data_IF_037081894360
#
_entry.id   IF_037081894360
#
_cell.length_a   1.000
_cell.length_b   1.000
_cell.length_c   1.000
_cell.angle_alpha   90.00
_cell.angle_beta   90.00
_cell.angle_gamma   90.00
#
_symmetry.space_group_name_H-M   'P 1'
#
loop_
_entity.id
_entity.type
_entity.pdbx_description
1 polymer ?
#
# COMPACT_ATOMS: atom_id res chain seq x y z
N UNK A 1 -4.23 -20.70 6.60
CA UNK A 1 -4.50 -20.34 7.55
C UNK A 1 -6.06 -19.92 7.35
N UNK A 2 -6.51 -19.21 5.94
CA UNK A 2 -7.89 -19.30 5.48
C UNK A 2 -8.66 -20.15 5.52
N UNK A 3 -8.06 -21.48 5.76
CA UNK A 3 -9.09 -22.88 5.25
C UNK A 3 -9.30 -23.10 6.99
N UNK A 4 -9.19 -23.07 7.98
CA UNK A 4 -9.57 -23.35 9.62
C UNK A 4 -10.44 -21.88 10.30
N UNK A 5 -10.32 -21.11 9.47
CA UNK A 5 -11.35 -19.62 10.28
C UNK A 5 -13.00 -20.27 9.83
N UNK A 6 -13.42 -20.23 10.90
CA UNK A 6 -15.02 -20.49 10.83
C UNK A 6 -15.61 -19.71 9.74
N UNK A 7 -16.66 -20.30 8.23
CA UNK A 7 -17.17 -19.45 7.75
C UNK A 7 -17.46 -18.29 8.31
N UNK A 8 -18.69 -18.55 8.61
CA UNK A 8 -19.61 -17.40 9.53
C UNK A 8 -18.68 -16.13 10.05
N UNK A 9 -17.33 -16.10 10.40
CA UNK A 9 -16.77 -14.78 11.19
C UNK A 9 -16.44 -14.19 10.08
N UNK A 10 -16.45 -14.29 8.28
CA UNK A 10 -15.94 -13.62 7.08
C UNK A 10 -16.96 -13.55 6.51
N UNK A 11 -18.18 -13.71 6.83
CA UNK A 11 -19.00 -13.38 5.74
C UNK A 11 -18.97 -14.17 4.39
N UNK A 12 -18.86 -15.58 4.32
CA UNK A 12 -18.35 -16.11 3.22
C UNK A 12 -17.41 -16.23 2.23
N UNK A 13 -15.45 -15.35 2.56
CA UNK A 13 -14.95 -15.41 1.96
C UNK A 13 -13.67 -14.95 2.73
N UNK A 14 -12.52 -15.84 2.95
CA UNK A 14 -11.37 -14.84 2.74
C UNK A 14 -10.84 -14.33 1.42
N UNK A 15 -11.28 -14.45 0.40
CA UNK A 15 -11.38 -13.55 -0.88
C UNK A 15 -11.92 -12.37 -0.94
N UNK A 16 -12.83 -12.24 0.26
CA UNK A 16 -13.35 -10.34 0.17
C UNK A 16 -11.98 -9.51 1.15
N UNK A 17 -11.10 -9.84 1.66
CA UNK A 17 -10.50 -9.17 1.89
C UNK A 17 -9.66 -8.33 0.84
N UNK A 18 -9.77 -8.69 -0.16
CA UNK A 18 -8.99 -7.74 -1.19
C UNK A 18 -9.91 -6.66 -1.83
N UNK A 19 -10.91 -6.80 -1.40
CA UNK A 19 -12.00 -5.53 -2.02
C UNK A 19 -12.68 -4.89 -0.53
N UNK A 20 -12.16 -3.64 -0.51
CA UNK A 20 -13.18 -2.69 0.57
C UNK A 20 -14.02 -2.38 0.68
N UNK A 21 -14.72 -4.02 1.35
CA UNK A 21 -15.88 -4.02 1.73
C UNK A 21 -16.20 -3.99 3.49
N UNK A 22 -17.36 -2.77 3.37
CA UNK A 22 -17.29 -2.22 4.52
C UNK A 22 -17.21 -3.62 5.49
N UNK A 23 -16.66 -3.80 6.72
CA UNK A 23 -16.63 -4.43 7.94
C UNK A 23 -14.85 -4.59 8.34
N UNK A 24 -14.16 -4.53 7.65
CA UNK A 24 -12.49 -4.40 8.33
C UNK A 24 -12.27 -3.08 9.31
N UNK A 25 -12.57 -3.74 10.36
CA UNK A 25 -11.55 -3.02 11.54
C UNK A 25 -10.23 -2.22 10.74
N UNK A 26 -10.11 -1.01 11.77
CA UNK A 26 -8.87 -0.54 11.21
C UNK A 26 -7.86 -1.10 11.67
N UNK A 27 -6.62 -1.17 10.62
CA UNK A 27 -5.40 -1.22 10.58
C UNK A 27 -4.79 -0.79 11.79
N UNK A 28 -4.42 -1.87 12.50
CA UNK A 28 -3.63 -1.77 13.94
C UNK A 28 -1.92 -1.36 13.55
N UNK A 29 -1.54 -1.96 12.70
CA UNK A 29 -0.10 -1.84 12.35
C UNK A 29 0.11 -2.07 11.11
N UNK A 30 1.01 -1.44 10.38
CA UNK A 30 1.66 -2.01 8.94
C UNK A 30 3.16 -2.04 9.40
N UNK A 31 4.05 -2.64 8.78
CA UNK A 31 5.52 -2.79 8.32
C UNK A 31 5.91 -3.74 7.41
N UNK A 32 7.01 -2.75 6.73
CA UNK A 32 7.51 -3.78 5.50
C UNK A 32 9.34 -4.70 5.98
N UNK A 33 9.17 -3.68 7.35
CA UNK A 33 10.67 -4.22 8.15
C UNK A 33 10.69 -5.79 8.92
N UNK A 34 11.33 -6.37 9.15
CA UNK A 34 11.23 -7.28 10.23
C UNK A 34 10.68 -7.08 11.56
N UNK A 35 11.54 -5.87 12.09
CA UNK A 35 10.46 -5.16 13.09
C UNK A 35 10.48 -4.00 12.94
N UNK A 36 8.89 -3.10 13.17
CA UNK A 36 8.69 -1.85 13.84
C UNK A 36 8.69 -1.55 14.96
N UNK A 37 9.07 -0.80 15.09
CA UNK A 37 8.06 0.01 16.33
C UNK A 37 7.53 1.37 16.24
N UNK A 38 6.47 1.15 15.95
CA UNK A 38 5.68 2.64 16.76
C UNK A 38 5.61 3.01 18.02
N UNK A 39 6.04 3.92 18.28
CA UNK A 39 6.19 4.62 19.42
C UNK A 39 4.90 5.18 20.15
N UNK A 40 4.43 5.32 21.34
CA UNK A 40 3.05 5.71 21.73
C UNK A 40 3.16 7.22 21.40
N UNK A 41 1.45 7.69 21.01
CA UNK A 41 1.33 9.53 20.83
C UNK A 41 1.01 9.41 21.73
N UNK A 42 1.36 10.80 22.84
CA UNK A 42 0.98 11.07 23.85
C UNK A 42 -0.23 11.95 23.61
N UNK A 43 -1.17 11.11 24.75
CA UNK A 43 -2.31 12.04 24.77
C UNK A 43 -3.68 11.37 23.06
N UNK A 44 -2.82 10.40 23.22
CA UNK A 44 -3.86 9.50 22.31
C UNK A 44 -3.80 7.79 22.34
N UNK A 45 -5.12 7.88 22.37
CA UNK A 45 -5.11 5.93 22.28
C UNK A 45 -6.09 5.60 20.92
N UNK A 46 -5.80 4.17 20.76
CA UNK A 46 -6.71 2.90 19.76
C UNK A 46 -8.22 2.67 20.88
N UNK A 47 -8.60 2.32 20.18
CA UNK A 47 -9.84 1.38 21.08
C UNK A 47 -9.91 0.33 19.80
N UNK A 48 -9.78 -1.06 21.13
CA UNK A 48 -9.71 -2.11 20.55
C UNK A 48 -10.79 -2.97 21.03
N UNK A 49 -11.78 -3.45 20.44
CA UNK A 49 -12.54 -4.17 21.05
C UNK A 49 -12.12 -5.28 21.55
N UNK A 50 -12.98 -5.39 22.87
CA UNK A 50 -12.74 -6.64 23.96
C UNK A 50 -12.80 -7.74 23.53
N UNK A 51 -13.56 -8.23 22.19
CA UNK A 51 -13.96 -9.15 21.73
C UNK A 51 -13.80 -9.36 20.17
N UNK A 52 -13.13 -9.95 19.85
CA UNK A 52 -13.05 -9.84 18.02
C UNK A 52 -11.61 -10.80 17.57
N UNK A 53 -10.94 -10.85 16.14
CA UNK A 53 -10.12 -11.79 15.46
C UNK A 53 -8.84 -10.47 15.51
N UNK A 54 -7.81 -10.66 15.26
CA UNK A 54 -6.73 -9.62 14.81
C UNK A 54 -6.22 -11.24 13.59
N UNK A 55 -6.54 -10.35 12.22
CA UNK A 55 -6.32 -10.61 11.17
C UNK A 55 -4.99 -10.35 10.52
N UNK A 56 -3.91 -11.08 10.88
CA UNK A 56 -2.39 -10.54 10.17
C UNK A 56 -2.71 -10.83 8.70
N UNK A 57 -1.78 -9.82 7.77
CA UNK A 57 -1.62 -10.04 6.31
C UNK A 57 -0.13 -9.91 6.39
N UNK A 58 0.68 -11.71 6.26
CA UNK A 58 2.02 -11.01 6.16
C UNK A 58 2.79 -11.40 4.84
N UNK A 59 3.62 -11.04 4.62
CA UNK A 59 4.51 -11.29 3.02
C UNK A 59 5.57 -11.81 3.43
N UNK A 60 5.87 -12.61 3.29
CA UNK A 60 7.56 -13.27 3.88
C UNK A 60 8.19 -14.38 2.41
N UNK A 61 9.50 -14.02 2.52
CA UNK A 61 9.85 -14.74 1.33
C UNK A 61 11.10 -15.47 2.19
N UNK A 62 11.26 -16.48 2.11
CA UNK A 62 12.32 -18.00 2.48
C UNK A 62 13.03 -17.49 1.52
N UNK A 63 14.47 -17.10 1.89
CA UNK A 63 15.82 -16.46 1.23
C UNK A 63 16.81 -17.82 1.46
N UNK A 64 16.70 -18.74 2.30
CA UNK A 64 17.14 -19.69 2.95
C UNK A 64 16.91 -21.20 2.00
N UNK A 65 17.95 -22.54 1.68
CA UNK A 65 17.39 -23.27 1.26
C UNK A 65 16.67 -24.08 2.31
N UNK A 66 16.74 -24.02 3.96
CA UNK A 66 15.92 -24.84 4.29
C UNK A 66 14.24 -24.41 4.72
N UNK A 67 13.72 -25.17 4.82
CA UNK A 67 11.90 -25.24 5.97
C UNK A 67 12.21 -24.05 6.57
N UNK A 68 11.32 -22.91 6.61
CA UNK A 68 11.41 -21.78 7.70
C UNK A 68 10.04 -21.76 8.40
N UNK A 69 9.74 -21.11 9.10
CA UNK A 69 8.22 -20.54 9.81
C UNK A 69 8.58 -19.36 10.29
N UNK A 70 7.62 -18.56 9.39
CA UNK A 70 6.98 -17.48 9.90
C UNK A 70 6.47 -17.29 11.06
N UNK A 71 6.60 -17.00 12.17
CA UNK A 71 6.54 -15.42 13.34
C UNK A 71 5.91 -14.37 13.45
N UNK A 72 4.85 -14.33 12.90
CA UNK A 72 4.42 -12.65 13.69
C UNK A 72 4.04 -12.18 14.63
N UNK A 73 4.31 -11.36 15.45
CA UNK A 73 4.16 -10.94 16.77
C UNK A 73 3.46 -9.65 16.94
N UNK A 74 2.71 -9.03 17.74
CA UNK A 74 2.12 -8.12 18.08
C UNK A 74 2.37 -7.73 19.53
N UNK A 75 3.12 -6.38 19.92
CA UNK A 75 3.05 -6.50 21.26
C UNK A 75 1.79 -4.66 21.33
N UNK A 76 1.09 -5.11 22.32
CA UNK A 76 0.00 -3.84 22.76
C UNK A 76 0.90 -2.95 23.79
N UNK A 77 0.88 -1.99 23.94
CA UNK A 77 0.75 -1.16 25.53
C UNK A 77 -0.43 -0.07 25.42
N UNK A 78 -1.18 -0.52 26.77
CA UNK A 78 -2.42 -0.30 26.87
C UNK A 78 -1.94 1.25 27.82
N UNK A 79 -3.25 2.27 27.81
CA UNK A 79 -3.16 3.51 28.85
C UNK A 79 -4.36 3.32 29.39
N UNK A 80 -4.11 4.07 30.59
CA UNK A 80 -5.42 4.56 30.94
C UNK A 80 -5.52 6.33 30.80
N UNK A 81 -4.94 7.23 29.71
CA UNK A 81 -5.31 8.27 28.87
C UNK A 81 -6.20 8.24 27.78
N UNK A 82 -7.09 8.36 28.00
CA UNK A 82 -8.21 8.30 26.68
C UNK A 82 -8.66 9.78 26.37
N UNK A 83 -7.59 10.55 26.24
CA UNK A 83 -7.88 11.90 25.73
C UNK A 83 -8.47 12.35 24.48
N UNK A 84 -8.00 11.50 23.22
CA UNK A 84 -8.03 11.91 22.23
C UNK A 84 -7.88 10.45 21.32
N UNK A 85 -9.14 9.68 21.05
CA UNK A 85 -9.43 8.66 19.93
C UNK A 85 -8.70 8.87 18.86
N UNK A 86 -7.67 7.94 18.38
CA UNK A 86 -7.02 7.61 16.93
C UNK A 86 -7.75 6.74 16.31
N UNK A 87 -8.01 6.78 15.17
CA UNK A 87 -8.76 5.65 14.18
C UNK A 87 -7.65 6.10 12.54
N UNK A 88 -7.19 5.05 12.85
CA UNK A 88 -6.21 4.77 11.93
C UNK A 88 -7.49 4.58 10.56
N UNK A 89 -6.64 5.54 9.19
CA UNK A 89 -7.70 5.53 7.97
C UNK A 89 -6.83 4.74 7.30
N UNK A 90 -6.96 4.00 6.22
CA UNK A 90 -6.48 3.18 5.36
C UNK A 90 -7.66 3.92 4.24
N UNK A 91 -6.72 4.79 3.31
CA UNK A 91 -7.18 5.73 2.29
C UNK A 91 -7.28 5.15 1.11
N UNK A 92 -7.96 3.57 1.10
CA UNK A 92 -7.84 2.60 0.39
C UNK A 92 -8.78 3.57 -1.35
N UNK A 93 -8.34 4.34 -2.04
CA UNK A 93 -9.29 5.08 -2.98
C UNK A 93 -9.42 4.38 -4.60
N UNK A 94 -8.09 3.72 -4.88
CA UNK A 94 -8.03 2.67 -5.72
C UNK A 94 -7.36 1.88 -5.66
N UNK A 95 -6.98 0.88 -5.79
CA UNK A 95 -5.91 -0.28 -5.45
C UNK A 95 -5.29 -0.49 -6.78
N UNK A 96 -5.67 0.04 -7.19
CA UNK A 96 -6.06 0.16 -9.20
C UNK A 96 -5.16 1.58 -9.55
N UNK A 97 -5.03 2.15 -9.21
CA UNK A 97 -4.68 3.69 -9.36
C UNK A 97 -3.57 3.51 -10.12
N UNK A 98 -2.40 2.71 -10.57
CA UNK A 98 -1.34 2.75 -11.21
C UNK A 98 -1.62 1.47 -11.66
N UNK A 99 -2.84 0.55 -11.82
CA UNK A 99 -3.43 -0.17 -13.52
C UNK A 99 -3.95 0.29 -14.35
N UNK A 100 -2.71 -0.85 -15.10
CA UNK A 100 -2.70 -0.45 -16.45
C UNK A 100 -1.77 0.59 -17.30
N UNK A 101 -0.76 0.89 -16.47
CA UNK A 101 0.57 1.24 -16.66
C UNK A 101 1.52 1.02 -17.81
N UNK A 102 1.99 0.74 -19.14
CA UNK A 102 2.24 0.43 -19.80
C UNK A 102 3.53 -0.49 -19.37
N UNK A 103 3.76 -1.73 -19.43
CA UNK A 103 5.51 -2.19 -19.44
C UNK A 103 6.78 -1.14 -19.82
N UNK A 104 7.64 -0.67 -19.20
CA UNK A 104 8.78 -0.30 -19.77
C UNK A 104 8.36 1.36 -19.75
N UNK A 105 8.02 1.41 -18.50
CA UNK A 105 6.85 3.05 -18.05
C UNK A 105 7.58 3.57 -16.91
N UNK A 106 7.53 4.78 -16.58
CA UNK A 106 7.59 5.25 -15.32
C UNK A 106 6.56 6.41 -15.46
N UNK A 107 5.07 6.55 -14.61
CA UNK A 107 4.16 7.44 -14.09
C UNK A 107 4.08 8.42 -12.95
N UNK A 108 3.49 8.69 -12.86
CA UNK A 108 2.79 9.62 -11.46
C UNK A 108 1.64 9.22 -11.74
N UNK A 109 1.24 8.95 -10.67
CA UNK A 109 -0.47 8.77 -10.64
C UNK A 109 -0.57 9.47 -9.00
N UNK A 110 -1.86 10.83 -8.83
CA UNK A 110 -1.83 11.15 -7.86
C UNK A 110 -3.47 10.85 -7.27
N UNK A 111 -4.23 11.26 -6.04
CA UNK A 111 -5.82 10.98 -5.74
C UNK A 111 -5.59 12.06 -4.78
N UNK A 112 -6.92 12.44 -4.41
CA UNK A 112 -7.01 13.56 -2.73
C UNK A 112 -7.75 12.68 -1.95
N UNK A 113 -7.63 13.30 -0.84
CA UNK A 113 -8.09 12.57 0.78
C UNK A 113 -8.29 13.95 1.42
N UNK A 114 -9.85 14.05 1.70
CA UNK A 114 -10.60 15.52 2.42
C UNK A 114 -10.77 15.24 3.56
N UNK A 115 -9.95 15.57 4.91
CA UNK A 115 -10.46 15.36 6.34
C UNK A 115 -11.36 15.84 6.72
N UNK A 116 -12.26 15.61 7.68
CA UNK A 116 -13.47 16.15 8.33
C UNK A 116 -12.75 17.24 8.96
N UNK A 117 -13.76 18.49 8.99
CA UNK A 117 -13.30 19.76 9.95
C UNK A 117 -13.30 19.33 11.61
N UNK A 118 -12.17 19.65 12.05
CA UNK A 118 -11.49 19.49 13.61
C UNK A 118 -11.37 18.12 13.32
N UNK A 119 -10.69 17.54 12.25
CA UNK A 119 -9.70 16.08 12.28
C UNK A 119 -7.95 16.68 12.62
N UNK A 120 -7.28 15.94 13.23
CA UNK A 120 -5.80 16.56 13.36
C UNK A 120 -5.13 14.77 12.31
N UNK A 121 -4.08 15.31 12.25
CA UNK A 121 -2.80 14.18 11.83
C UNK A 121 -2.33 13.79 12.61
N UNK A 122 -2.09 12.77 13.43
CA UNK A 122 -0.65 12.28 14.37
C UNK A 122 0.10 11.81 13.86
N UNK A 123 -0.28 11.22 12.58
CA UNK A 123 0.97 10.02 12.15
C UNK A 123 0.67 9.72 10.65
N UNK A 124 1.23 9.88 9.19
CA UNK A 124 1.22 9.87 8.46
C UNK A 124 2.22 8.60 8.00
N UNK A 125 1.90 7.83 6.98
CA UNK A 125 2.40 6.49 6.39
C UNK A 125 1.99 6.58 4.69
N UNK A 126 2.73 5.90 3.80
CA UNK A 126 2.31 5.62 3.13
C UNK A 126 2.98 3.82 2.47
N UNK A 127 1.83 3.61 1.77
CA UNK A 127 2.45 1.80 1.37
C UNK A 127 1.79 2.00 0.06
N UNK A 128 3.31 1.05 -1.01
CA UNK A 128 3.20 0.93 -2.24
C UNK A 128 3.84 -0.65 -2.61
N UNK A 129 3.74 -1.52 -3.89
CA UNK A 129 4.89 -2.19 -3.49
C UNK A 129 5.87 -1.78 -3.92
N UNK A 130 6.66 -3.19 -5.04
CA UNK A 130 7.80 -2.68 -5.21
C UNK A 130 8.29 -1.88 -6.01
N UNK A 131 7.50 -1.45 -7.27
CA UNK A 131 7.27 -0.83 -8.46
C UNK A 131 7.18 0.79 -8.16
N UNK A 132 6.82 1.15 -6.73
CA UNK A 132 6.86 2.59 -6.09
C UNK A 132 7.96 2.95 -5.83
N UNK A 133 8.81 3.79 -6.76
CA UNK A 133 10.01 4.93 -6.49
C UNK A 133 10.21 5.74 -5.42
N UNK A 134 8.59 6.71 -5.22
CA UNK A 134 8.77 7.32 -4.94
C UNK A 134 7.26 8.02 -4.39
N UNK A 135 7.09 8.42 -3.30
CA UNK A 135 5.42 8.72 -2.58
C UNK A 135 5.87 9.79 -2.00
N UNK A 136 4.53 10.77 -2.13
CA UNK A 136 4.45 12.15 -1.13
C UNK A 136 3.24 12.43 -1.15
N UNK A 137 3.17 13.28 0.25
CA UNK A 137 1.83 14.39 0.86
C UNK A 137 2.43 14.95 0.40
N UNK A 138 0.90 16.55 -0.02
CA UNK A 138 1.01 17.80 0.06
C UNK A 138 0.30 18.03 1.01
N UNK A 139 -0.03 19.34 1.64
CA UNK A 139 -0.91 19.71 1.98
C UNK A 139 -0.78 21.58 1.50
N UNK A 140 -2.46 21.46 1.53
CA UNK A 140 -2.63 22.83 0.30
C UNK A 140 -2.14 24.51 1.08
N UNK A 141 -1.50 24.38 2.11
CA UNK A 141 -0.44 25.23 2.62
C UNK A 141 0.37 25.24 3.21
N UNK A 142 1.34 24.36 3.45
CA UNK A 142 2.20 23.68 4.00
C UNK A 142 3.13 23.22 3.00
N UNK A 143 2.79 22.86 1.99
CA UNK A 143 3.56 22.31 0.63
C UNK A 143 3.79 20.79 1.30
N UNK A 144 4.34 19.99 1.17
CA UNK A 144 5.61 18.88 1.07
C UNK A 144 5.34 18.38 2.27
N UNK A 145 4.43 17.65 3.41
CA UNK A 145 4.20 17.11 4.28
C UNK A 145 5.40 15.64 5.02
N UNK A 146 4.63 15.18 3.38
CA UNK A 146 5.58 13.72 3.71
C UNK A 146 6.06 13.38 2.54
N UNK A 147 7.19 12.66 2.37
CA UNK A 147 7.77 12.12 1.09
C UNK A 147 8.48 10.86 1.33
N UNK A 148 8.79 9.86 0.83
CA UNK A 148 9.69 8.59 0.98
C UNK A 148 9.79 8.10 -0.35
N UNK A 149 11.01 7.47 -0.49
CA UNK A 149 12.08 6.69 -1.63
C UNK A 149 11.94 5.33 -1.52
N UNK A 150 11.59 4.80 -0.53
CA UNK A 150 12.16 3.15 -0.34
C UNK A 150 10.43 2.42 0.31
N UNK A 151 9.88 1.69 -1.20
CA UNK A 151 8.52 0.51 -0.74
C UNK A 151 8.99 -0.56 0.64
N UNK A 152 10.40 -0.47 0.87
CA UNK A 152 10.42 -1.64 1.70
C UNK A 152 10.06 -0.88 3.29
N UNK A 153 10.36 0.62 3.55
CA UNK A 153 10.79 0.71 4.80
C UNK A 153 10.03 2.21 4.96
N UNK A 154 9.04 2.37 4.72
CA UNK A 154 8.24 3.46 4.01
C UNK A 154 8.05 4.19 5.47
N UNK A 155 8.16 5.77 5.47
CA UNK A 155 8.49 6.56 6.43
C UNK A 155 7.38 6.44 7.49
N UNK A 156 7.66 6.41 8.94
CA UNK A 156 6.33 6.33 9.54
C UNK A 156 6.49 8.24 10.31
N UNK A 157 5.99 9.13 10.06
CA UNK A 157 5.92 10.49 10.00
C UNK A 157 5.07 11.06 10.80
N UNK A 158 5.55 10.91 12.45
CA UNK A 158 5.03 11.58 13.36
C UNK A 158 4.80 13.46 13.31
N UNK A 159 3.66 13.96 13.49
CA UNK A 159 3.70 15.38 13.61
C UNK A 159 3.27 15.99 14.98
N UNK A 160 4.23 16.66 15.34
CA UNK A 160 3.83 17.41 16.61
C UNK A 160 4.60 19.09 16.48
N UNK A 161 3.55 19.80 16.99
CA UNK A 161 2.28 19.31 17.16
C UNK A 161 1.77 18.56 16.24
N UNK A 162 0.45 18.26 16.11
CA UNK A 162 -0.47 17.50 15.52
C UNK A 162 -0.62 18.42 14.10
N UNK A 163 -0.96 17.99 13.07
CA UNK A 163 -1.63 18.86 11.92
C UNK A 163 -3.12 19.17 12.11
N UNK A 164 -3.86 20.09 12.31
CA UNK A 164 -5.16 19.90 12.37
C UNK A 164 -5.67 20.79 11.27
N UNK A 165 -6.81 20.49 11.24
CA UNK A 165 -7.84 20.61 10.09
C UNK A 165 -9.24 21.15 10.48
N UNK A 166 -8.87 22.52 10.96
CA UNK A 166 -10.40 23.18 11.31
C UNK A 166 -10.84 24.09 10.16
N UNK A 167 -10.56 24.08 9.12
CA UNK A 167 -11.19 25.04 7.69
C UNK A 167 -12.40 24.83 7.98
N UNK A 168 -13.26 25.52 8.01
CA UNK A 168 -14.63 25.42 7.43
C UNK A 168 -14.78 24.46 5.73
N UNK A 169 -13.05 25.31 5.17
CA UNK A 169 -13.44 25.09 3.72
C UNK A 169 -12.77 23.68 3.42
N UNK A 170 -13.25 23.06 2.43
CA UNK A 170 -13.19 21.30 2.15
C UNK A 170 -11.34 21.32 1.68
N UNK A 171 -11.44 22.70 0.47
CA UNK A 171 -10.08 22.71 -0.05
C UNK A 171 -8.77 22.69 0.89
N UNK A 172 -9.10 23.52 1.97
CA UNK A 172 -7.86 23.60 2.49
C UNK A 172 -7.55 22.38 3.66
N UNK A 173 -8.69 21.35 3.86
CA UNK A 173 -8.40 20.26 4.28
C UNK A 173 -8.02 19.17 3.62
N UNK A 174 -7.89 19.25 1.93
CA UNK A 174 -7.69 18.23 1.19
C UNK A 174 -6.42 18.31 0.95
N UNK A 175 -5.78 17.02 1.45
CA UNK A 175 -4.30 16.52 0.92
C UNK A 175 -4.06 16.14 -0.20
N UNK A 176 -2.93 16.62 -1.11
CA UNK A 176 -3.06 15.43 -2.56
C UNK A 176 -1.94 14.38 -2.26
N UNK A 177 -2.13 13.44 -2.75
CA UNK A 177 -1.43 12.49 -2.54
C UNK A 177 -0.86 11.89 -3.65
N UNK A 178 0.61 11.41 -3.81
CA UNK A 178 0.69 10.61 -5.23
C UNK A 178 1.83 9.60 -5.12
N UNK A 179 2.24 8.77 -5.43
CA UNK A 179 3.28 8.19 -6.29
C UNK A 179 3.86 7.89 -7.36
N UNK A 180 4.74 7.84 -7.66
CA UNK A 180 5.79 7.49 -9.00
C UNK A 180 5.76 6.07 -8.76
N UNK A 181 5.39 5.05 -9.92
CA UNK A 181 5.92 3.93 -10.21
C UNK A 181 6.54 4.03 -11.30
N UNK A 182 7.79 2.62 -11.29
CA UNK A 182 8.52 1.88 -12.38
C UNK A 182 8.06 0.51 -13.26
N UNK A 183 7.49 0.78 -14.21
CA UNK A 183 7.14 -0.95 -14.40
C UNK A 183 8.23 -1.37 -15.81
N UNK A 184 9.56 -1.53 -14.93
CA UNK A 184 10.89 -2.16 -15.86
C UNK A 184 11.69 -0.97 -16.50
N UNK A 185 11.73 -0.18 -15.91
CA UNK A 185 12.97 1.33 -16.89
C UNK A 185 13.84 1.20 -15.36
N UNK A 186 15.73 1.30 -15.88
CA UNK A 186 16.77 1.68 -14.77
C UNK A 186 16.57 2.92 -14.96
N UNK A 187 17.27 3.38 -14.19
CA UNK A 187 17.71 4.73 -13.97
C UNK A 187 18.16 5.72 -15.05
N UNK A 188 18.58 5.04 -16.08
CA UNK A 188 18.62 5.96 -17.24
C UNK A 188 17.93 5.60 -18.40
N UNK A 189 16.33 5.00 -18.05
CA UNK A 189 15.38 4.92 -18.81
C UNK A 189 15.75 3.72 -20.07
N UNK A 190 16.24 2.88 -19.68
CA UNK A 190 16.98 1.57 -20.31
C UNK A 190 15.76 0.31 -19.43
N UNK A 191 15.16 -0.95 -20.84
CA UNK A 191 14.49 -1.80 -19.80
C UNK A 191 14.98 -2.58 -18.91
N UNK A 192 14.28 -2.60 -17.56
CA UNK A 192 15.14 -3.70 -16.42
C UNK A 192 14.08 -4.84 -16.47
N UNK A 193 14.31 -5.62 -17.14
CA UNK A 193 13.65 -7.27 -17.58
C UNK A 193 13.72 -7.80 -15.53
N UNK A 194 13.99 -7.28 -14.30
CA UNK A 194 13.84 -7.63 -13.11
C UNK A 194 12.62 -7.03 -12.49
N UNK A 195 12.26 -5.65 -12.93
CA UNK A 195 11.73 -4.79 -12.41
C UNK A 195 10.08 -5.21 -12.98
N UNK A 196 10.08 -4.93 -14.20
CA UNK A 196 8.51 -5.24 -15.29
C UNK A 196 7.90 -6.17 -14.92
N UNK A 197 6.51 -6.11 -14.49
CA UNK A 197 5.92 -6.72 -14.13
C UNK A 197 5.87 -8.03 -15.54
N UNK A 198 6.00 -9.09 -15.13
CA UNK A 198 5.52 -10.35 -16.16
C UNK A 198 4.75 -11.36 -15.46
N UNK A 199 4.24 -11.81 -16.73
CA UNK A 199 3.00 -13.25 -17.18
C UNK A 199 3.61 -14.26 -15.72
N UNK A 200 4.44 -15.09 -16.13
CA UNK A 200 5.54 -16.14 -16.06
C UNK A 200 5.79 -16.07 -14.19
N UNK A 201 5.80 -14.66 -13.73
CA UNK A 201 6.18 -14.37 -12.24
C UNK A 201 4.85 -13.84 -11.59
N UNK A 202 3.60 -13.96 -11.87
CA UNK A 202 2.14 -13.65 -11.32
C UNK A 202 1.96 -14.90 -10.43
N UNK A 203 1.62 -14.99 -9.34
CA UNK A 203 1.10 -15.99 -8.44
C UNK A 203 -0.51 -16.65 -8.76
N UNK A 204 -0.37 -18.15 -8.41
CA UNK A 204 -1.76 -18.86 -8.91
C UNK A 204 -2.86 -18.23 -8.63
N UNK A 205 -3.90 -17.84 -9.91
CA UNK A 205 -4.68 -16.61 -9.75
C UNK A 205 -5.05 -15.94 -9.89
N UNK A 206 -3.98 -15.24 -9.85
CA UNK A 206 -3.53 -13.76 -10.94
C UNK A 206 -3.23 -14.45 -12.16
N UNK A 207 -3.43 -13.05 -12.94
CA UNK A 207 -2.91 -13.32 -14.42
C UNK A 207 -2.96 -11.71 -14.86
N UNK A 208 -2.46 -11.48 -15.74
CA UNK A 208 -2.07 -10.13 -16.46
C UNK A 208 -1.67 -10.33 -18.24
N UNK A 209 -2.07 -9.77 -19.20
CA UNK A 209 -1.98 -10.11 -20.32
C UNK A 209 -0.71 -9.45 -20.98
N UNK A 210 0.22 -9.93 -21.29
CA UNK A 210 1.36 -9.49 -22.14
C UNK A 210 0.88 -8.82 -23.09
N UNK A 211 1.44 -7.40 -23.25
CA UNK A 211 1.66 -6.79 -24.07
C UNK A 211 3.27 -5.75 -24.86
N UNK A 212 4.16 -6.51 -24.10
CA UNK A 212 5.55 -6.35 -24.35
C UNK A 212 6.64 -7.53 -24.61
N UNK A 213 7.77 -7.15 -25.73
CA UNK A 213 8.58 -8.52 -25.30
C UNK A 213 9.69 -8.22 -24.17
N UNK A 214 10.02 -9.48 -23.44
CA UNK A 214 11.41 -9.04 -22.26
C UNK A 214 12.49 -9.92 -22.97
N UNK A 215 12.36 -10.53 -24.03
CA UNK A 215 13.40 -11.32 -24.95
C UNK A 215 13.23 -11.05 -25.95
N UNK A 216 14.12 -11.36 -27.09
CA UNK A 216 14.37 -10.58 -28.52
C UNK A 216 14.25 -9.41 -28.96
N UNK A 217 13.63 -8.61 -29.24
CA UNK A 217 12.99 -7.16 -29.51
C UNK A 217 12.80 -6.82 -28.37
N UNK A 218 13.45 -6.55 -27.20
CA UNK A 218 12.94 -5.92 -26.05
C UNK A 218 12.29 -4.87 -26.13
N UNK A 219 11.03 -4.70 -25.26
CA UNK A 219 10.04 -4.04 -25.00
C UNK A 219 9.47 -3.19 -26.54
N UNK A 220 9.38 -4.11 -27.39
CA UNK A 220 8.53 -4.46 -28.42
C UNK A 220 7.40 -4.66 -28.26
N UNK A 221 6.28 -4.52 -28.86
CA UNK A 221 4.81 -4.49 -28.59
C UNK A 221 4.75 -6.16 -29.06
N UNK A 222 3.74 -6.95 -28.28
CA UNK A 222 3.63 -8.07 -28.88
C UNK A 222 2.39 -8.72 -28.38
N UNK A 223 1.57 -9.60 -29.03
CA UNK A 223 0.78 -10.65 -28.46
C UNK A 223 1.21 -12.29 -28.37
N UNK A 224 1.92 -12.70 -29.27
CA UNK A 224 2.81 -14.19 -29.08
C UNK A 224 3.93 -13.89 -28.90
N UNK A 225 4.74 -14.71 -28.23
CA UNK A 225 6.28 -15.07 -28.45
C UNK A 225 6.81 -14.88 -30.08
N UNK A 226 5.85 -15.08 -31.43
CA UNK A 226 6.25 -14.49 -32.41
C UNK A 226 6.81 -13.21 -32.62
N UNK A 227 6.12 -12.46 -32.31
CA UNK A 227 6.27 -11.05 -32.20
C UNK A 227 7.08 -10.59 -31.86
N UNK A 228 8.39 -11.51 -30.77
CA UNK A 228 9.61 -10.82 -30.47
C UNK A 228 10.97 -11.32 -31.26
N UNK A 229 10.82 -11.97 -31.76
CA UNK A 229 11.73 -12.63 -32.90
C UNK A 229 11.84 -13.78 -32.66
N UNK A 230 13.20 -14.57 -33.23
CA UNK A 230 13.04 -16.31 -33.24
C UNK A 230 13.41 -16.44 -31.91
N UNK A 231 14.22 -16.12 -31.05
CA UNK A 231 14.59 -16.61 -29.89
C UNK A 231 13.19 -15.44 -28.33
N UNK A 232 12.29 -15.00 -28.95
CA UNK A 232 11.57 -13.59 -28.20
C UNK A 232 10.44 -14.40 -27.15
N UNK A 233 9.95 -13.50 -26.40
CA UNK A 233 8.98 -13.53 -25.36
C UNK A 233 8.38 -12.70 -25.13
N UNK A 234 7.02 -12.86 -25.70
CA UNK A 234 6.14 -11.69 -24.97
C UNK A 234 5.74 -12.20 -23.74
N UNK A 235 5.92 -11.59 -22.39
CA UNK A 235 5.69 -11.36 -20.95
C UNK A 235 5.49 -10.48 -20.37
N UNK A 236 6.05 -9.42 -20.75
CA UNK A 236 5.62 -8.09 -19.77
C UNK A 236 4.50 -7.35 -20.29
N UNK A 237 4.12 -7.35 -18.49
CA UNK A 237 2.20 -6.54 -18.69
C UNK A 237 2.33 -5.45 -17.83
N UNK A 238 1.25 -4.90 -18.34
CA UNK A 238 0.67 -3.15 -17.26
C UNK A 238 0.65 -4.36 -15.62
N UNK A 239 0.71 -2.84 -15.08
CA UNK A 239 0.85 -3.05 -13.81
C UNK A 239 -0.93 -3.34 -13.26
N UNK A 240 -0.62 -4.20 -12.51
CA UNK A 240 -2.41 -4.66 -11.86
C UNK A 240 -2.49 -4.13 -10.42
N UNK A 241 -3.26 -4.01 -10.27
CA UNK A 241 -3.98 -3.30 -8.78
C UNK A 241 -4.08 -4.34 -8.15
N UNK A 242 -3.52 -4.69 -6.85
CA UNK A 242 -3.61 -6.26 -6.24
C UNK A 242 -3.00 -6.00 -4.84
N UNK A 243 -3.26 -7.40 -4.13
CA UNK A 243 -2.54 -7.45 -2.99
C UNK A 243 -1.06 -8.28 -2.79
N UNK A 244 -0.84 -9.16 -4.12
CA UNK A 244 0.11 -10.23 -4.17
C UNK A 244 1.55 -9.02 -4.45
N UNK A 245 2.35 -9.39 -4.41
CA UNK A 245 4.18 -8.98 -4.30
C UNK A 245 4.14 -8.43 -5.57
N UNK A 246 3.68 -9.16 -6.81
CA UNK A 246 3.49 -8.67 -8.40
C UNK A 246 2.49 -7.76 -8.62
N UNK A 247 1.51 -7.28 -7.92
CA UNK A 247 0.88 -6.50 -8.25
C UNK A 247 1.37 -5.37 -7.60
N UNK A 248 0.06 -3.99 -7.46
CA UNK A 248 0.38 -3.02 -7.25
C UNK A 248 -0.43 -2.28 -6.17
N UNK A 249 0.18 -1.07 -4.87
CA UNK A 249 -0.94 -0.78 -3.89
C UNK A 249 -0.90 0.84 -4.25
N UNK A 250 -1.64 1.54 -4.01
CA UNK A 250 -1.53 3.17 -3.66
C UNK A 250 -2.38 3.43 -2.12
N UNK A 251 -2.03 3.54 -1.03
CA UNK A 251 -2.71 3.44 0.38
C UNK A 251 -2.25 4.11 1.13
N UNK A 252 -2.87 5.52 1.11
CA UNK A 252 -2.27 6.88 2.20
C UNK A 252 -2.73 6.14 3.83
N UNK A 253 -1.93 6.17 4.29
CA UNK A 253 -2.37 5.60 5.72
C UNK A 253 -2.17 6.94 7.22
N UNK A 254 -3.40 7.46 6.69
CA UNK A 254 -2.99 8.97 8.44
C UNK A 254 -3.72 8.18 9.56
N UNK A 255 -3.28 8.31 10.11
CA UNK A 255 -3.73 8.42 11.73
C UNK A 255 -4.02 9.54 12.34
N UNK A 256 -5.62 9.67 12.05
CA UNK A 256 -6.50 10.90 11.94
C UNK A 256 -7.26 11.04 13.48
N UNK A 257 -6.85 11.87 14.50
CA UNK A 257 -7.05 11.80 16.20
C UNK A 257 -8.41 12.88 15.58
N UNK A 258 -9.92 11.97 16.26
CA UNK A 258 -10.94 12.51 15.71
C UNK A 258 -11.32 13.60 17.45
N UNK A 259 -11.68 14.82 17.16
CA UNK A 259 -12.49 15.49 18.10
C UNK A 259 -13.33 15.00 19.16
N UNK A 260 -13.04 15.41 20.42
CA UNK A 260 -13.64 14.65 21.24
C UNK A 260 -15.01 14.97 20.79
N UNK A 261 -15.94 13.16 21.60
CA UNK A 261 -17.17 13.50 21.66
C UNK A 261 -17.63 13.24 19.93
N UNK A 262 -17.52 12.79 19.24
CA UNK A 262 -17.52 12.34 18.05
C UNK A 262 -17.62 11.20 17.05
#
# INVERSE_FOLDING_TARGET
MCADAPKAAFGGACGSLSAGGAGFSPQLANTQAPQEYVPPIEGAYWEVPLRGVLAFNSHAFNLSEQDTVLHARVNFYFTADLTRKLVPVNVIKDLRIAAGQAPFTRETHCAKYTLSQGDSIALLTFHTHRRGEHSWVKHPKLGMIYENFDYNDPLYKRFDPWLDFDSPDPAERTLEYCATYNNGLTSNDEPDLELVTRASRMPEGSSCKPVACVAGDVAAACSTDADCGATGSCDACPINGGISTEDEMFVLMPWVAKPAGK
#
